data_IF_185581131192
#
_entry.id   IF_185581131192
#
_cell.length_a   1.000
_cell.length_b   1.000
_cell.length_c   1.000
_cell.angle_alpha   90.00
_cell.angle_beta   90.00
_cell.angle_gamma   90.00
#
_symmetry.space_group_name_H-M   'P 1'
#
loop_
_entity.id
_entity.type
_entity.pdbx_description
1 polymer ?
#
# COMPACT_ATOMS: atom_id res chain seq x y z
N UNK A 1 9.25 1.94 8.62
CA UNK A 1 8.18 1.68 7.54
C UNK A 1 8.48 0.60 7.44
N UNK A 2 9.09 -0.71 7.75
CA UNK A 2 8.99 -2.35 7.76
C UNK A 2 9.38 -2.47 6.23
N UNK A 3 10.89 -1.73 5.16
CA UNK A 3 11.33 -2.46 4.13
C UNK A 3 12.56 -2.41 4.85
N UNK A 4 12.85 -3.62 4.01
CA UNK A 4 13.87 -4.73 4.52
C UNK A 4 14.09 -5.79 5.58
N UNK A 5 12.69 -5.58 6.60
CA UNK A 5 12.40 -6.48 7.53
C UNK A 5 11.66 -7.73 7.07
N UNK A 6 12.57 -8.91 7.40
CA UNK A 6 12.31 -10.27 7.11
C UNK A 6 11.14 -10.28 8.22
N UNK A 7 9.81 -10.95 7.38
CA UNK A 7 8.11 -11.45 8.34
C UNK A 7 8.25 -12.98 7.85
N UNK A 8 8.54 -13.75 8.89
CA UNK A 8 8.37 -14.99 8.75
C UNK A 8 6.66 -15.17 8.47
N UNK A 9 6.16 -15.13 7.49
CA UNK A 9 4.81 -15.09 7.99
C UNK A 9 4.08 -16.77 7.36
N UNK A 10 3.49 -17.45 8.33
CA UNK A 10 2.60 -18.91 7.69
C UNK A 10 1.95 -18.69 6.34
N UNK A 11 2.49 -19.70 5.81
CA UNK A 11 1.80 -20.10 4.17
C UNK A 11 2.15 -18.72 3.48
N UNK A 12 3.13 -18.21 3.44
CA UNK A 12 3.39 -16.80 2.87
C UNK A 12 5.03 -17.14 2.63
N UNK A 13 5.30 -17.55 1.14
CA UNK A 13 7.11 -17.01 0.99
C UNK A 13 7.21 -15.91 1.05
N UNK A 14 7.47 -14.61 1.79
CA UNK A 14 7.38 -13.12 1.51
C UNK A 14 9.29 -12.79 1.40
N UNK A 15 9.09 -12.53 0.14
CA UNK A 15 10.40 -11.26 0.50
C UNK A 15 9.63 -10.14 0.13
N UNK A 16 10.16 -9.26 1.39
CA UNK A 16 9.25 -8.01 1.72
C UNK A 16 10.53 -7.07 1.19
N UNK A 17 11.52 -7.42 0.70
CA UNK A 17 12.43 -6.67 -0.17
C UNK A 17 13.56 -6.51 0.31
N UNK A 18 14.68 -6.18 -0.03
CA UNK A 18 15.71 -6.09 0.41
C UNK A 18 16.49 -4.60 -0.38
N UNK A 19 17.18 -3.78 0.69
CA UNK A 19 17.60 -2.40 0.38
C UNK A 19 18.92 -2.94 1.24
N UNK A 20 20.21 -2.94 -0.50
CA UNK A 20 21.26 -3.25 -0.09
C UNK A 20 21.46 -2.04 1.16
N UNK A 21 22.91 -1.90 1.78
CA UNK A 21 23.63 -1.16 2.20
C UNK A 21 24.66 -0.44 0.94
N UNK A 22 24.33 0.19 0.05
CA UNK A 22 25.11 0.60 -0.92
C UNK A 22 26.77 1.48 -0.53
N UNK A 23 27.33 0.65 -0.90
CA UNK A 23 28.87 0.57 -0.94
C UNK A 23 29.43 1.72 -1.55
N UNK A 24 28.40 2.74 -2.20
CA UNK A 24 29.34 3.55 -3.40
C UNK A 24 27.86 4.84 -3.29
N UNK A 25 28.60 5.86 -3.79
CA UNK A 25 27.25 6.60 -3.53
C UNK A 25 26.38 7.20 -4.93
N UNK A 26 27.35 6.12 -6.18
CA UNK A 26 25.87 6.17 -6.97
C UNK A 26 24.89 5.33 -6.50
N UNK A 27 25.11 3.92 -5.61
CA UNK A 27 23.84 3.38 -5.32
C UNK A 27 22.93 4.09 -4.26
N UNK A 28 23.73 4.85 -3.86
CA UNK A 28 22.81 5.51 -2.74
C UNK A 28 21.86 6.53 -3.37
N UNK A 29 21.73 7.04 -4.69
CA UNK A 29 21.75 7.88 -5.62
C UNK A 29 20.26 6.71 -6.58
N UNK A 30 20.92 5.92 -6.36
CA UNK A 30 19.68 4.97 -7.69
C UNK A 30 18.29 4.39 -6.46
N UNK A 31 19.25 3.93 -5.45
CA UNK A 31 18.09 3.45 -4.24
C UNK A 31 16.81 4.53 -3.92
N UNK A 32 16.77 6.17 -3.94
CA UNK A 32 16.43 7.31 -3.94
C UNK A 32 14.91 7.54 -5.28
N UNK A 33 15.06 6.43 -5.99
CA UNK A 33 14.12 6.75 -7.02
C UNK A 33 14.12 5.17 -7.59
N UNK A 34 14.40 4.25 -6.94
CA UNK A 34 14.11 2.80 -7.29
C UNK A 34 14.58 2.18 -8.50
N UNK A 35 15.92 2.27 -8.87
CA UNK A 35 16.58 1.79 -9.91
C UNK A 35 17.66 0.81 -9.44
N UNK A 36 18.33 -0.38 -9.37
CA UNK A 36 19.30 -1.13 -9.05
C UNK A 36 18.27 -2.36 -8.75
N UNK A 37 19.25 -3.20 -7.57
CA UNK A 37 18.80 -4.21 -7.11
C UNK A 37 17.30 -4.33 -6.29
N UNK A 38 16.87 -2.64 -5.78
CA UNK A 38 15.98 -2.69 -4.67
C UNK A 38 14.78 -2.95 -5.38
N UNK A 39 14.48 -4.41 -5.00
CA UNK A 39 13.05 -4.96 -4.74
C UNK A 39 11.86 -4.54 -3.78
N UNK A 40 11.20 -3.24 -4.49
CA UNK A 40 10.39 -3.19 -3.69
C UNK A 40 9.07 -3.74 -3.93
N UNK A 41 8.56 -4.91 -3.37
CA UNK A 41 7.40 -6.01 -3.51
C UNK A 41 6.25 -5.03 -3.02
N UNK A 42 4.73 -4.95 -3.98
CA UNK A 42 4.08 -4.38 -3.43
C UNK A 42 3.58 -4.84 -2.16
N UNK A 43 3.87 -6.07 -1.14
CA UNK A 43 3.55 -6.47 0.13
C UNK A 43 4.41 -5.42 0.58
N UNK A 44 5.54 -5.04 0.83
CA UNK A 44 6.54 -4.13 1.34
C UNK A 44 5.42 -2.94 1.11
N UNK A 45 5.47 -2.23 -0.26
CA UNK A 45 4.77 -0.87 -0.23
C UNK A 45 3.42 -1.00 0.61
N UNK A 46 2.57 -1.54 0.99
CA UNK A 46 1.55 -2.04 1.45
C UNK A 46 1.95 -1.67 2.91
N UNK A 47 3.16 -2.64 3.16
CA UNK A 47 3.50 -1.92 5.04
C UNK A 47 4.15 -0.91 4.91
N UNK A 48 4.95 -0.11 4.41
CA UNK A 48 4.91 1.11 4.07
C UNK A 48 3.78 2.08 4.49
N UNK A 49 2.98 1.91 3.36
CA UNK A 49 1.38 2.90 3.21
C UNK A 49 0.99 3.03 5.00
N UNK A 50 0.71 1.56 5.05
CA UNK A 50 -0.59 1.04 6.59
C UNK A 50 0.88 1.50 8.09
N UNK A 51 2.13 2.10 7.84
CA UNK A 51 2.74 2.91 8.58
C UNK A 51 2.90 4.36 8.51
N UNK A 52 2.77 4.29 7.27
CA UNK A 52 2.26 6.12 7.02
C UNK A 52 0.95 6.51 7.80
N UNK A 53 -0.11 5.34 7.28
CA UNK A 53 -1.48 5.79 8.14
C UNK A 53 -1.31 5.59 9.48
N UNK A 54 -0.58 4.78 10.13
CA UNK A 54 -0.83 4.66 11.22
C UNK A 54 0.39 5.39 12.33
N UNK A 55 1.60 5.50 11.96
CA UNK A 55 3.11 5.90 12.15
C UNK A 55 3.55 5.22 13.00
N UNK A 56 3.25 3.29 12.90
CA UNK A 56 4.32 2.54 13.17
C UNK A 56 3.64 1.45 12.34
N UNK A 57 5.06 0.77 12.22
CA UNK A 57 5.02 -0.81 11.09
C UNK A 57 4.25 -1.82 11.49
N UNK A 58 3.22 -1.91 11.28
CA UNK A 58 2.01 -3.39 11.73
C UNK A 58 2.93 -4.73 11.69
N UNK A 59 2.18 -5.56 12.20
CA UNK A 59 2.99 -7.24 12.28
C UNK A 59 1.62 -7.61 11.23
N UNK A 60 1.85 -7.60 9.92
CA UNK A 60 0.88 -8.65 8.57
C UNK A 60 0.76 -9.74 9.96
N UNK A 61 -0.62 -10.47 9.02
CA UNK A 61 -1.17 -11.68 9.48
C UNK A 61 -1.63 -12.18 8.23
N UNK A 62 -1.82 -13.58 7.54
CA UNK A 62 -2.32 -13.69 6.43
C UNK A 62 -3.49 -14.89 6.94
N UNK A 63 -3.13 -15.58 8.27
CA UNK A 63 -3.73 -16.92 8.80
C UNK A 63 -4.32 -16.87 10.28
N UNK A 64 -5.61 -16.07 10.25
CA UNK A 64 -6.42 -15.79 11.66
C UNK A 64 -6.21 -17.13 12.68
N UNK A 65 -5.72 -16.55 13.53
CA UNK A 65 -5.17 -17.89 14.97
C UNK A 65 -3.31 -17.83 14.34
N UNK A 66 -2.91 -17.64 13.32
CA UNK A 66 -1.44 -17.59 13.19
C UNK A 66 -0.43 -16.58 13.16
N UNK A 67 0.41 -16.44 14.64
CA UNK A 67 1.29 -15.39 14.58
C UNK A 67 2.49 -15.43 13.75
N UNK A 68 2.72 -14.05 12.73
CA UNK A 68 4.17 -14.13 12.23
C UNK A 68 4.68 -13.43 12.94
N UNK A 69 6.44 -13.93 13.17
CA UNK A 69 7.64 -13.51 13.17
C UNK A 69 8.49 -12.55 12.42
N UNK A 70 8.66 -11.75 13.46
CA UNK A 70 9.13 -10.48 13.19
C UNK A 70 11.01 -10.20 13.60
N UNK A 71 11.93 -9.88 13.07
CA UNK A 71 13.22 -10.64 13.38
C UNK A 71 13.81 -9.00 14.13
N UNK A 72 13.02 -8.03 14.01
CA UNK A 72 13.54 -7.20 14.55
C UNK A 72 12.35 -5.53 15.05
N UNK A 73 12.35 -5.60 16.31
CA UNK A 73 11.63 -4.19 16.80
C UNK A 73 11.62 -2.92 15.61
N UNK A 74 10.91 -2.57 15.27
CA UNK A 74 10.75 -1.34 14.13
C UNK A 74 10.06 0.30 14.91
N UNK A 75 11.15 1.33 15.37
CA UNK A 75 10.95 1.97 16.32
C UNK A 75 9.92 3.06 15.32
N UNK A 76 8.79 3.57 15.90
CA UNK A 76 7.87 4.56 15.32
C UNK A 76 8.21 5.69 15.07
N UNK A 77 8.23 6.14 13.66
CA UNK A 77 8.78 7.58 13.30
C UNK A 77 8.30 8.44 14.20
N UNK A 78 9.12 9.77 14.24
CA UNK A 78 8.33 11.52 14.62
C UNK A 78 7.04 11.17 13.90
N UNK A 79 5.90 11.68 14.94
CA UNK A 79 4.44 12.02 15.17
C UNK A 79 4.40 13.11 14.13
N UNK A 80 5.06 14.20 14.15
CA UNK A 80 5.53 15.50 13.33
C UNK A 80 5.57 15.42 11.75
N UNK A 81 6.68 14.38 11.65
CA UNK A 81 6.70 13.90 10.40
C UNK A 81 6.13 12.99 9.48
N UNK A 82 5.26 12.38 10.63
CA UNK A 82 3.67 11.00 10.00
C UNK A 82 2.89 12.25 9.59
N UNK A 83 2.42 13.59 10.36
CA UNK A 83 1.47 14.29 10.05
C UNK A 83 1.95 14.89 8.65
N UNK A 84 2.75 15.58 8.43
CA UNK A 84 3.08 15.98 7.58
C UNK A 84 3.31 15.13 6.17
N UNK A 85 3.95 13.92 6.07
CA UNK A 85 4.18 12.83 4.99
C UNK A 85 2.17 12.69 4.71
N UNK A 86 1.33 12.14 5.93
CA UNK A 86 -0.09 12.31 5.36
C UNK A 86 -0.51 13.56 4.67
N UNK A 87 -0.16 14.53 4.98
CA UNK A 87 -0.62 15.93 4.27
C UNK A 87 0.00 16.23 2.87
N UNK A 88 0.98 15.75 2.53
CA UNK A 88 1.93 15.79 1.35
C UNK A 88 0.83 14.58 0.74
N UNK A 89 0.73 13.36 0.82
CA UNK A 89 -0.46 11.96 0.31
C UNK A 89 -1.42 12.42 0.04
N UNK A 90 -2.09 13.27 0.47
CA UNK A 90 -3.71 13.97 0.66
C UNK A 90 -3.61 14.51 -0.75
N UNK A 91 -2.53 15.67 -0.84
CA UNK A 91 -2.31 16.59 -1.83
C UNK A 91 -2.07 15.78 -3.32
N UNK A 92 -1.50 14.39 -3.22
CA UNK A 92 -1.20 14.05 -4.36
C UNK A 92 -2.80 13.05 -4.92
N UNK A 93 -3.52 12.93 -4.28
CA UNK A 93 -4.77 12.54 -4.67
C UNK A 93 -5.88 13.52 -4.54
N UNK A 94 -5.51 15.03 -3.93
CA UNK A 94 -6.71 16.02 -4.27
C UNK A 94 -6.22 17.06 -5.10
N UNK A 95 -5.15 17.13 -5.58
CA UNK A 95 -4.77 17.97 -6.57
C UNK A 95 -3.68 17.84 -6.97
N UNK A 96 -2.65 16.53 -7.50
CA UNK A 96 -1.84 15.87 -7.78
C UNK A 96 -1.96 15.11 -9.01
N UNK A 97 -0.96 14.52 -8.86
CA UNK A 97 -0.96 13.41 -9.61
C UNK A 97 -1.60 11.59 -9.15
N UNK A 98 -2.47 11.80 -8.48
CA UNK A 98 -3.50 10.96 -8.24
C UNK A 98 -5.34 11.26 -8.10
N UNK A 99 -5.38 12.80 -8.81
CA UNK A 99 -6.34 13.72 -8.87
C UNK A 99 -7.52 12.63 -10.00
N UNK A 100 -9.01 12.83 -9.39
CA UNK A 100 -10.26 12.00 -10.87
C UNK A 100 -10.31 10.89 -10.22
N UNK A 101 -10.08 10.20 -9.00
CA UNK A 101 -10.48 9.17 -8.22
C UNK A 101 -12.00 9.33 -8.28
N UNK A 102 -13.11 8.31 -8.76
CA UNK A 102 -14.05 8.50 -8.13
C UNK A 102 -14.63 7.27 -7.12
N UNK A 103 -14.58 6.87 -6.46
CA UNK A 103 -14.63 6.03 -4.73
C UNK A 103 -15.32 6.92 -4.32
N UNK A 104 -16.08 6.74 -3.63
CA UNK A 104 -16.37 7.55 -2.56
C UNK A 104 -16.83 6.67 -1.14
N UNK A 105 -16.06 5.54 -0.70
CA UNK A 105 -15.62 4.69 0.25
C UNK A 105 -15.07 5.89 1.41
N UNK A 106 -14.31 7.20 0.98
CA UNK A 106 -13.47 8.20 2.04
C UNK A 106 -11.86 8.43 1.39
N UNK A 107 -11.25 9.48 2.34
CA UNK A 107 -9.93 10.29 1.38
C UNK A 107 -9.05 8.98 1.48
N UNK A 108 -8.43 9.08 0.38
CA UNK A 108 -7.76 8.78 -0.37
C UNK A 108 -6.03 9.78 -0.27
N UNK A 109 -5.22 8.37 0.70
CA UNK A 109 -3.58 9.22 0.66
C UNK A 109 -2.87 8.66 0.20
N UNK A 110 -2.30 9.41 -0.50
CA UNK A 110 -1.20 7.94 -1.77
C UNK A 110 -0.11 8.82 -2.36
N UNK A 111 0.69 8.22 -3.64
CA UNK A 111 1.51 8.23 -4.32
C UNK A 111 1.86 7.52 -5.01
N UNK A 112 1.67 8.02 -6.45
CA UNK A 112 2.11 8.03 -7.71
C UNK A 112 3.61 7.84 -8.02
N UNK A 113 3.85 6.47 -8.70
CA UNK A 113 5.02 6.35 -9.37
C UNK A 113 5.20 5.55 -10.75
N UNK A 114 6.70 5.90 -11.06
CA UNK A 114 6.90 5.19 -12.43
C UNK A 114 8.23 4.66 -12.33
N UNK A 115 8.27 3.38 -12.60
CA UNK A 115 9.67 2.85 -12.79
C UNK A 115 10.03 2.35 -14.13
N UNK A 116 11.22 2.94 -15.02
CA UNK A 116 11.21 2.76 -15.91
C UNK A 116 12.23 1.52 -16.11
N UNK A 117 12.04 1.30 -17.33
CA UNK A 117 13.20 -0.01 -17.76
C UNK A 117 13.43 -0.25 -19.45
N UNK A 118 14.23 -1.13 -20.01
CA UNK A 118 14.34 -0.49 -21.18
C UNK A 118 13.25 -1.31 -22.24
N UNK A 119 12.70 -1.85 -21.23
CA UNK A 119 11.06 -2.77 -22.44
C UNK A 119 9.97 -1.67 -22.20
N UNK A 120 9.83 -0.53 -21.63
CA UNK A 120 8.79 0.26 -21.10
C UNK A 120 9.10 0.57 -19.44
N UNK A 121 8.19 1.13 -18.82
CA UNK A 121 7.66 1.99 -17.78
C UNK A 121 7.23 1.25 -16.86
N UNK A 122 7.16 0.58 -15.76
CA UNK A 122 6.42 0.20 -14.33
C UNK A 122 5.28 0.98 -13.72
N UNK A 123 3.82 1.10 -13.92
CA UNK A 123 3.02 2.06 -13.07
C UNK A 123 3.01 1.79 -12.02
N UNK A 124 3.26 2.47 -10.51
CA UNK A 124 3.02 2.08 -9.16
C UNK A 124 1.72 3.17 -8.99
N UNK A 125 0.58 2.81 -7.46
CA UNK A 125 0.60 3.59 -7.11
C UNK A 125 0.07 3.04 -5.51
N UNK A 126 0.59 3.32 -4.04
CA UNK A 126 0.50 3.14 -3.14
C UNK A 126 0.13 4.31 -2.16
N UNK A 127 -0.81 3.67 -1.42
CA UNK A 127 -1.64 4.71 0.09
C UNK A 127 -2.04 3.80 0.88
N UNK A 128 -3.17 4.62 1.71
CA UNK A 128 -4.06 4.26 2.08
C UNK A 128 -5.39 5.15 2.13
N UNK A 129 -6.71 4.34 2.84
CA UNK A 129 -7.83 5.07 2.79
C UNK A 129 -8.40 4.97 4.25
N UNK A 130 -8.71 5.61 4.79
CA UNK A 130 -9.41 6.06 6.27
C UNK A 130 -10.23 5.12 6.67
N UNK A 131 -10.84 4.62 5.89
CA UNK A 131 -11.51 2.96 6.28
C UNK A 131 -10.62 2.00 6.31
N UNK A 132 -9.57 2.23 7.58
CA UNK A 132 -8.27 1.00 7.82
C UNK A 132 -7.82 -0.03 6.49
N UNK A 133 -7.48 0.53 5.36
CA UNK A 133 -7.00 0.04 3.86
C UNK A 133 -5.76 0.67 4.02
N UNK A 134 -4.64 -0.17 3.58
CA UNK A 134 -3.22 0.10 2.83
C UNK A 134 -3.32 -0.80 1.59
N UNK A 135 -2.72 -0.08 0.57
CA UNK A 135 -2.83 -0.39 -0.63
C UNK A 135 -1.07 -0.39 -1.39
N UNK A 136 -0.80 -1.28 -2.28
CA UNK A 136 -0.20 -1.02 -3.29
C UNK A 136 -0.53 -1.63 -4.47
N UNK A 137 -0.31 -1.11 -5.87
CA UNK A 137 -0.93 -1.07 -7.05
C UNK A 137 0.20 -1.51 -7.98
N UNK A 138 1.09 -2.36 -8.51
CA UNK A 138 1.76 -2.59 -9.99
C UNK A 138 1.05 -2.91 -10.90
N UNK A 139 1.38 -2.27 -11.82
CA UNK A 139 1.45 -2.57 -13.32
C UNK A 139 2.10 -2.59 -13.91
N UNK A 140 3.09 -3.82 -14.16
CA UNK A 140 4.01 -4.37 -14.94
C UNK A 140 4.32 -3.76 -16.26
N UNK A 141 4.79 -3.16 -16.92
CA UNK A 141 5.24 -2.33 -18.46
C UNK A 141 3.20 -1.60 -18.46
N UNK A 142 3.12 -0.88 -17.36
CA UNK A 142 1.68 -0.26 -17.29
C UNK A 142 2.24 1.45 -17.84
N UNK A 143 3.13 1.44 -18.64
CA UNK A 143 3.20 3.12 -18.51
C UNK A 143 3.19 3.78 -17.71
N UNK A 144 2.36 4.87 -17.62
CA UNK A 144 2.28 6.34 -17.09
C UNK A 144 1.80 5.30 -15.60
N UNK A 145 1.83 6.32 -14.55
CA UNK A 145 0.77 5.82 -13.20
C UNK A 145 -0.08 6.40 -13.01
N UNK A 146 -0.69 7.00 -13.80
CA UNK A 146 -2.62 6.86 -13.88
C UNK A 146 -2.27 5.51 -14.73
N UNK A 147 -1.89 4.15 -15.26
CA UNK A 147 -2.74 3.37 -15.26
C UNK A 147 -2.93 2.01 -13.74
N UNK A 148 -2.08 2.42 -12.93
CA UNK A 148 -2.07 2.16 -11.51
C UNK A 148 -3.70 2.45 -10.97
N UNK A 149 -3.29 3.89 -10.83
CA UNK A 149 -4.49 4.57 -10.13
C UNK A 149 -5.68 4.61 -10.80
N UNK A 150 -6.22 3.93 -12.37
CA UNK A 150 -7.28 3.81 -12.44
C UNK A 150 -7.90 2.43 -11.68
N UNK A 151 -6.60 1.19 -11.90
CA UNK A 151 -6.60 -0.23 -11.25
C UNK A 151 -7.29 0.07 -9.78
N UNK A 152 -6.94 0.77 -9.28
CA UNK A 152 -7.05 1.09 -7.61
C UNK A 152 -8.63 1.42 -7.32
N UNK A 153 -8.74 2.97 -8.39
CA UNK A 153 -9.61 3.54 -8.24
C UNK A 153 -11.30 2.38 -8.49
N UNK A 154 -10.86 1.80 -9.57
CA UNK A 154 -11.97 1.10 -10.09
C UNK A 154 -12.10 -0.06 -8.90
N UNK A 155 -11.15 -1.06 -8.03
CA UNK A 155 -11.06 -1.65 -7.21
C UNK A 155 -12.51 -1.03 -6.28
N UNK A 156 -11.74 0.33 -5.65
CA UNK A 156 -12.61 0.96 -4.70
C UNK A 156 -13.83 1.16 -4.98
N UNK A 157 -14.18 1.50 -6.28
CA UNK A 157 -16.01 1.65 -6.69
C UNK A 157 -15.82 0.61 -6.24
N UNK A 158 -15.61 -0.83 -6.86
CA UNK A 158 -16.54 -1.93 -6.84
C UNK A 158 -16.32 -2.93 -5.05
N UNK A 159 -15.43 -1.94 -4.26
CA UNK A 159 -15.93 -2.35 -2.80
C UNK A 159 -16.71 -1.60 -2.13
N UNK A 160 -16.83 -0.12 -2.48
CA UNK A 160 -17.83 0.20 -1.76
C UNK A 160 -19.12 0.60 -2.62
N UNK A 161 -19.33 -0.38 -3.38
CA UNK A 161 -20.81 -1.39 -3.98
C UNK A 161 -21.25 -1.96 -3.37
N UNK A 162 -20.30 -2.93 -3.31
CA UNK A 162 -20.74 -4.51 -2.49
C UNK A 162 -20.74 -4.17 -0.98
N UNK A 163 -20.04 -2.89 -0.34
CA UNK A 163 -20.85 -2.84 1.50
C UNK A 163 -21.65 -2.08 1.09
N UNK A 164 -22.03 -0.95 0.26
CA UNK A 164 -23.32 -0.70 0.48
C UNK A 164 -24.70 -1.57 0.20
N UNK A 165 -24.45 -2.61 -0.97
CA UNK A 165 -25.14 -3.57 -1.01
C UNK A 165 -25.39 -4.98 0.54
N UNK A 166 -24.48 -4.68 1.20
CA UNK A 166 -24.68 -5.77 2.30
C UNK A 166 -25.28 -4.83 3.20
N UNK A 167 -25.27 -3.71 3.17
CA UNK A 167 -25.71 -3.08 4.24
C UNK A 167 -27.58 -3.06 3.69
N UNK A 168 -27.85 -2.71 3.10
CA UNK A 168 -29.02 -2.71 2.10
C UNK A 168 -30.07 -4.22 2.75
N UNK A 169 -28.97 -5.46 2.45
CA UNK A 169 -29.78 -6.93 3.01
C UNK A 169 -29.45 -6.95 4.13
N UNK A 170 -31.07 -6.88 5.14
CA UNK A 170 -31.51 -6.80 6.46
C UNK A 170 -31.11 -8.24 6.66
N UNK A 171 -30.69 -8.63 8.05
CA UNK A 171 -30.47 -10.28 8.81
C UNK A 171 -32.01 -10.96 7.96
N UNK A 172 -32.02 -11.79 7.88
CA UNK A 172 -33.16 -12.77 7.32
C UNK A 172 -33.32 -13.65 8.99
N UNK A 173 -34.32 -12.64 9.38
CA UNK A 173 -34.54 -13.30 10.99
C UNK A 173 -35.60 -14.59 10.53
N UNK A 174 -34.68 -15.76 11.03
CA UNK A 174 -35.64 -16.86 10.81
C UNK A 174 -36.58 -17.22 12.01
N UNK A 175 -37.91 -16.80 12.40
CA UNK A 175 -38.77 -16.82 12.87
C UNK A 175 -39.22 -18.30 12.35
N UNK A 176 -40.14 -18.74 13.20
CA UNK A 176 -41.19 -19.95 13.28
C UNK A 176 -41.10 -21.04 12.02
N UNK A 177 -40.90 -22.32 12.55
CA UNK A 177 -41.28 -23.28 12.81
C UNK A 177 -40.36 -24.29 14.30
N UNK A 178 -41.14 -24.86 15.29
CA UNK A 178 -42.10 -24.83 15.69
C UNK A 178 -42.17 -25.51 16.92
#
# INVERSE_FOLDING_TARGET
FGLGVDYEIPGLDTITGSVPEGETPLERTEAGYGQGLDLASPFGMALVSAAAATGKTPVPVLISGHETTVSEDIPAPDPAMISQLQGMMASVVNTGTGRGMQQTGGQVYAKTGEAEINAGSHAWFTGYREDDIAFATLVVLGGGSETATAVTDHFFIRLDEMRTSREITPPVTNEAQG
#
